data_IF_522345408769
#
_entry.id   IF_522345408769
#
_cell.length_a   1.000
_cell.length_b   1.000
_cell.length_c   1.000
_cell.angle_alpha   90.00
_cell.angle_beta   90.00
_cell.angle_gamma   90.00
#
_symmetry.space_group_name_H-M   'P 1'
#
loop_
_entity.id
_entity.type
_entity.pdbx_description
1 polymer ?
#
# COMPACT_ATOMS: atom_id res chain seq x y z
N UNK A 1 -5.84 1.10 23.00
CA UNK A 1 -5.76 1.36 21.80
C UNK A 1 -4.41 1.28 21.64
N UNK A 2 -3.64 0.63 20.41
CA UNK A 2 -1.92 0.49 21.05
C UNK A 2 -1.48 0.67 19.78
N UNK A 3 0.03 0.76 19.86
CA UNK A 3 0.90 0.72 18.57
C UNK A 3 0.87 0.01 17.41
N UNK A 4 -0.03 -1.14 17.55
CA UNK A 4 0.36 -2.32 16.77
C UNK A 4 -1.31 -1.78 15.62
N UNK A 5 -1.89 -0.82 15.97
CA UNK A 5 -3.54 -0.76 14.96
C UNK A 5 -3.00 -0.43 14.07
N UNK A 6 -1.86 0.43 13.16
CA UNK A 6 -1.66 1.25 11.88
C UNK A 6 -1.60 -0.29 11.13
N UNK A 7 -0.10 -1.08 11.79
CA UNK A 7 0.10 -2.10 11.20
C UNK A 7 -1.00 -3.45 10.86
N UNK A 8 -1.82 -3.29 11.79
CA UNK A 8 -3.16 -4.41 11.56
C UNK A 8 -4.03 -4.04 10.99
N UNK A 9 -4.24 -2.74 10.67
CA UNK A 9 -5.35 -1.81 9.56
C UNK A 9 -4.20 -2.47 7.96
N UNK A 10 -2.95 -2.14 7.70
CA UNK A 10 -2.77 -2.67 6.66
C UNK A 10 -2.41 -3.98 6.34
N UNK A 11 -2.05 -4.84 7.32
CA UNK A 11 -2.49 -6.45 7.77
C UNK A 11 -3.61 -6.94 6.83
N UNK A 12 -4.98 -6.03 7.32
CA UNK A 12 -6.31 -6.43 7.16
C UNK A 12 -5.86 -5.87 5.49
N UNK A 13 -6.24 -4.37 5.27
CA UNK A 13 -5.90 -4.85 3.54
C UNK A 13 -5.50 -5.56 2.50
N UNK A 14 -4.16 -6.14 2.95
CA UNK A 14 -3.79 -7.28 2.71
C UNK A 14 -4.34 -8.71 2.22
N UNK A 15 -4.74 -8.84 3.50
CA UNK A 15 -5.58 -10.01 4.03
C UNK A 15 -7.45 -9.93 2.80
N UNK A 16 -7.70 -9.08 3.07
CA UNK A 16 -9.27 -8.41 1.84
C UNK A 16 -8.23 -8.51 0.66
N UNK A 17 -7.52 -7.92 -0.22
CA UNK A 17 -7.11 -7.87 -1.63
C UNK A 17 -6.35 -9.47 -1.64
N UNK A 18 -5.94 -10.07 -1.28
CA UNK A 18 -5.19 -11.36 -1.43
C UNK A 18 -5.97 -12.43 -2.40
N UNK A 19 -7.41 -12.23 -1.90
CA UNK A 19 -8.20 -12.97 -2.68
C UNK A 19 -8.05 -13.44 -3.96
N UNK A 20 -7.82 -11.47 -4.63
CA UNK A 20 -7.87 -11.26 -6.06
C UNK A 20 -6.81 -11.23 -6.50
N UNK A 21 -5.25 -11.75 -5.71
CA UNK A 21 -4.63 -12.28 -6.42
C UNK A 21 -4.56 -14.21 -6.80
N UNK A 22 -5.21 -14.88 -5.61
CA UNK A 22 -5.51 -15.98 -6.25
C UNK A 22 -6.76 -16.27 -7.22
N UNK A 23 -7.59 -15.43 -7.75
CA UNK A 23 -8.38 -15.16 -8.63
C UNK A 23 -7.93 -14.82 -9.89
N UNK A 24 -6.41 -14.66 -9.85
CA UNK A 24 -5.75 -14.96 -11.33
C UNK A 24 -5.38 -13.05 -11.37
N UNK A 25 -5.05 -12.39 -10.46
CA UNK A 25 -4.62 -11.14 -10.99
C UNK A 25 -3.12 -11.16 -11.41
N UNK A 26 -2.49 -11.84 -10.47
CA UNK A 26 -1.14 -12.30 -10.68
C UNK A 26 -0.09 -10.73 -10.79
N UNK A 27 -0.57 -10.03 -9.54
CA UNK A 27 0.15 -8.67 -9.60
C UNK A 27 1.76 -9.04 -8.48
N UNK A 28 1.26 -9.86 -7.70
CA UNK A 28 2.63 -10.59 -6.62
C UNK A 28 3.80 -11.43 -7.68
N UNK A 29 3.05 -12.29 -8.53
CA UNK A 29 3.66 -12.87 -9.66
C UNK A 29 4.63 -12.22 -10.66
N UNK A 30 4.53 -10.68 -10.60
CA UNK A 30 5.29 -9.66 -11.50
C UNK A 30 6.06 -8.36 -10.68
N UNK A 31 6.58 -9.11 -10.05
CA UNK A 31 7.94 -7.89 -9.09
C UNK A 31 8.23 -6.83 -10.04
N UNK A 32 8.87 -6.99 -11.03
CA UNK A 32 9.45 -6.23 -11.47
C UNK A 32 8.35 -5.05 -12.16
N UNK A 33 7.25 -5.16 -12.49
CA UNK A 33 6.46 -4.70 -12.63
C UNK A 33 5.72 -3.21 -11.59
N UNK A 34 5.58 -4.44 -10.50
CA UNK A 34 4.76 -3.95 -9.35
C UNK A 34 5.58 -2.32 -8.71
N UNK A 35 6.90 -3.15 -8.81
CA UNK A 35 8.41 -1.72 -8.19
C UNK A 35 8.14 -1.15 -9.18
N UNK A 36 8.06 -0.98 -10.05
CA UNK A 36 8.42 0.02 -11.50
C UNK A 36 7.21 0.94 -11.44
N UNK A 37 5.85 0.17 -10.91
CA UNK A 37 4.70 1.39 -10.97
C UNK A 37 4.21 1.96 -9.62
N UNK A 38 4.65 1.20 -8.45
CA UNK A 38 5.07 2.18 -6.82
C UNK A 38 6.21 2.45 -6.32
N UNK A 39 7.07 1.98 -6.66
CA UNK A 39 8.59 2.48 -6.34
C UNK A 39 8.45 4.49 -6.45
N UNK A 40 8.15 4.90 -7.69
CA UNK A 40 7.79 6.36 -8.18
C UNK A 40 7.38 6.85 -7.36
N UNK A 41 5.90 6.58 -7.56
CA UNK A 41 4.64 7.14 -6.13
C UNK A 41 5.44 7.34 -5.06
N UNK A 42 5.66 6.58 -4.85
CA UNK A 42 6.29 6.00 -3.12
C UNK A 42 7.64 7.38 -2.93
N UNK A 43 7.99 6.80 -3.69
CA UNK A 43 9.12 8.11 -3.13
C UNK A 43 9.23 9.27 -3.61
N UNK A 44 7.84 9.84 -4.41
CA UNK A 44 7.50 11.07 -3.87
C UNK A 44 7.27 11.51 -2.95
N UNK A 45 6.23 10.77 -2.68
CA UNK A 45 5.13 10.90 -1.54
C UNK A 45 6.35 11.24 0.06
N UNK A 46 7.18 10.08 -0.37
CA UNK A 46 8.23 10.20 1.25
C UNK A 46 9.23 10.87 1.38
N UNK A 47 9.98 11.48 0.53
CA UNK A 47 10.36 12.80 0.24
C UNK A 47 9.48 13.91 0.66
N UNK A 48 8.23 14.23 0.11
CA UNK A 48 7.07 15.11 0.13
C UNK A 48 6.97 14.98 2.38
N UNK A 49 6.75 13.57 2.59
CA UNK A 49 6.81 13.52 4.03
C UNK A 49 8.03 13.86 4.61
N UNK A 50 9.06 13.37 4.87
CA UNK A 50 9.76 14.16 4.94
C UNK A 50 10.14 15.44 5.23
N UNK A 51 9.90 16.27 4.23
CA UNK A 51 9.95 17.03 4.60
C UNK A 51 9.24 17.98 5.22
N UNK A 52 7.93 17.56 5.29
CA UNK A 52 6.59 18.15 5.78
C UNK A 52 7.04 17.99 7.64
N UNK A 53 7.16 16.81 8.21
CA UNK A 53 8.14 16.25 9.30
C UNK A 53 8.88 17.41 9.77
N UNK A 54 10.18 17.83 8.83
CA UNK A 54 11.13 18.35 9.72
C UNK A 54 10.75 19.82 9.13
N UNK A 55 9.67 20.44 8.58
CA UNK A 55 9.29 21.60 8.57
C UNK A 55 8.31 22.03 9.56
N UNK A 56 7.91 20.39 10.68
CA UNK A 56 7.27 20.81 12.08
C UNK A 56 5.52 20.94 11.37
N UNK A 57 5.46 20.43 10.28
CA UNK A 57 3.69 21.25 9.54
C UNK A 57 2.95 19.29 9.78
N UNK A 58 3.78 18.55 9.86
CA UNK A 58 3.15 17.16 10.12
C UNK A 58 4.01 16.46 10.90
N UNK A 59 2.93 15.88 11.89
CA UNK A 59 3.67 15.12 12.73
C UNK A 59 2.39 13.85 13.27
N UNK A 60 3.37 12.50 13.68
CA UNK A 60 2.83 11.25 14.11
C UNK A 60 2.78 11.18 15.46
N UNK A 61 1.65 10.57 15.90
CA UNK A 61 1.06 10.39 17.56
C UNK A 61 2.05 8.94 18.03
N UNK A 62 2.89 9.43 18.81
CA UNK A 62 3.63 8.46 19.26
C UNK A 62 3.12 7.03 19.98
N UNK A 63 1.62 7.14 20.15
CA UNK A 63 0.80 6.50 20.76
C UNK A 63 0.43 5.26 19.66
N UNK A 64 0.55 5.47 18.52
CA UNK A 64 0.02 4.78 17.26
C UNK A 64 1.54 4.23 16.34
N UNK A 65 1.77 4.58 16.31
CA UNK A 65 3.44 3.95 16.12
C UNK A 65 4.28 3.41 16.38
N UNK A 66 5.07 2.15 16.23
CA UNK A 66 5.98 1.06 16.86
C UNK A 66 7.33 1.79 17.20
N UNK A 67 7.72 3.06 16.85
CA UNK A 67 8.57 4.06 17.52
C UNK A 67 9.73 3.35 16.73
N UNK A 68 9.72 2.65 15.35
CA UNK A 68 10.73 2.48 14.82
C UNK A 68 10.72 3.52 13.50
N UNK A 69 11.98 4.48 13.21
CA UNK A 69 11.59 5.08 12.63
C UNK A 69 13.17 4.98 11.37
N UNK A 70 12.26 5.24 10.10
CA UNK A 70 13.13 5.09 8.64
C UNK A 70 13.45 6.76 8.66
N UNK A 71 14.73 6.85 7.83
CA UNK A 71 15.50 8.04 7.64
C UNK A 71 14.47 9.05 7.72
N UNK A 72 15.25 10.78 8.03
CA UNK A 72 14.68 12.18 8.09
C UNK A 72 12.93 11.84 9.07
N UNK A 73 13.08 10.45 9.98
CA UNK A 73 11.91 10.61 11.09
C UNK A 73 11.21 10.20 10.62
N UNK A 74 10.61 9.36 9.15
CA UNK A 74 9.45 8.79 9.32
C UNK A 74 9.16 7.60 9.75
N UNK A 75 7.62 7.16 10.28
CA UNK A 75 7.57 6.10 10.77
C UNK A 75 7.56 5.06 10.00
N UNK A 76 7.92 3.89 10.48
CA UNK A 76 7.89 2.82 9.32
C UNK A 76 6.97 2.39 8.66
N UNK A 77 5.39 2.69 9.88
CA UNK A 77 4.38 2.29 9.29
C UNK A 77 3.95 2.84 8.21
N UNK A 78 4.49 4.24 7.89
CA UNK A 78 4.18 5.30 6.71
C UNK A 78 4.92 4.73 5.57
N UNK A 79 6.08 4.20 5.58
CA UNK A 79 6.99 3.45 4.79
C UNK A 79 6.32 2.20 4.33
N UNK A 80 5.63 1.18 5.26
CA UNK A 80 4.56 0.47 4.38
C UNK A 80 3.17 0.86 3.52
N UNK A 81 2.90 2.24 4.60
CA UNK A 81 1.67 2.49 3.84
C UNK A 81 2.01 2.76 2.36
N UNK A 82 3.14 3.22 2.08
CA UNK A 82 3.49 3.85 0.88
C UNK A 82 3.60 2.55 0.20
N UNK A 83 4.09 1.54 -0.03
CA UNK A 83 4.18 0.48 -0.26
C UNK A 83 3.09 -0.66 -0.47
N UNK A 84 2.16 -1.17 0.99
CA UNK A 84 1.04 -1.82 0.71
C UNK A 84 -0.43 -1.50 0.60
N UNK A 85 -0.91 0.19 0.20
CA UNK A 85 -1.83 0.81 -0.22
C UNK A 85 -1.70 0.37 -2.08
N UNK A 86 -0.48 1.17 -2.34
CA UNK A 86 -0.46 0.93 -3.47
C UNK A 86 -0.76 -0.42 -4.31
N UNK A 87 -0.18 -1.33 -3.88
CA UNK A 87 -0.26 -2.84 -3.96
C UNK A 87 -1.45 -2.87 -3.74
N UNK A 88 -2.29 -2.76 -2.96
CA UNK A 88 -3.60 -3.46 -2.83
C UNK A 88 -4.56 -2.65 -3.98
N UNK A 89 -4.51 -1.41 -4.42
CA UNK A 89 -4.83 -0.66 -5.68
C UNK A 89 -4.95 -1.02 -6.43
N UNK A 90 -3.65 -1.60 -6.85
CA UNK A 90 -3.39 -2.60 -7.86
C UNK A 90 -4.03 -3.52 -8.46
N UNK A 91 -4.05 -4.42 -7.12
CA UNK A 91 -5.18 -5.69 -7.17
C UNK A 91 -6.31 -5.31 -7.27
N UNK A 92 -6.66 -4.80 -6.71
CA UNK A 92 -8.20 -4.39 -6.81
C UNK A 92 -8.48 -3.81 -8.74
N UNK A 93 -7.70 -3.33 -9.01
CA UNK A 93 -7.83 -2.32 -10.27
C UNK A 93 -7.77 -4.06 -11.51
N UNK A 94 -6.99 -4.79 -11.27
CA UNK A 94 -6.82 -6.15 -12.09
C UNK A 94 -8.10 -7.20 -11.72
N UNK A 95 -8.49 -7.10 -10.44
CA UNK A 95 -9.95 -7.61 -9.86
C UNK A 95 -11.02 -7.03 -10.95
N UNK A 96 -11.15 -5.62 -11.03
CA UNK A 96 -12.22 -5.14 -12.17
C UNK A 96 -11.79 -5.53 -13.32
N UNK A 97 -11.06 -5.76 -14.00
CA UNK A 97 -10.60 -6.10 -14.70
C UNK A 97 -10.96 -7.81 -15.40
N UNK A 98 -11.14 -8.73 -14.74
CA UNK A 98 -11.35 -10.04 -14.23
C UNK A 98 -12.58 -10.19 -14.40
N UNK A 99 -13.67 -9.41 -13.35
CA UNK A 99 -14.96 -9.54 -13.58
C UNK A 99 -15.26 -8.92 -14.76
N UNK A 100 -14.94 -8.31 -14.94
CA UNK A 100 -15.01 -7.24 -16.71
C UNK A 100 -15.11 -8.31 -17.57
N UNK A 101 -13.88 -9.30 -18.09
CA UNK A 101 -13.85 -10.24 -18.59
C UNK A 101 -14.65 -11.02 -18.29
N UNK A 102 -15.25 -11.40 -17.10
CA UNK A 102 -16.04 -12.76 -16.92
C UNK A 102 -17.57 -12.34 -17.20
N UNK A 103 -17.97 -11.03 -17.20
CA UNK A 103 -19.49 -10.84 -17.57
C UNK A 103 -19.17 -10.31 -19.37
N UNK A 104 -18.31 -10.58 -19.95
CA UNK A 104 -17.95 -10.51 -21.49
C UNK A 104 -18.41 -11.98 -22.28
N UNK A 105 -17.51 -12.86 -21.34
CA UNK A 105 -17.88 -14.11 -21.22
C UNK A 105 -19.11 -14.82 -21.51
N UNK A 106 -20.27 -14.49 -20.24
CA UNK A 106 -21.35 -14.99 -20.11
C UNK A 106 -22.60 -14.10 -20.93
N UNK A 107 -21.99 -13.20 -21.75
CA UNK A 107 -23.12 -11.95 -22.65
C UNK A 107 -22.98 -12.69 -23.68
N UNK A 108 -22.03 -13.27 -24.35
CA UNK A 108 -21.52 -14.23 -25.34
C UNK A 108 -22.76 -15.05 -25.59
#
# INVERSE_FOLDING_TARGET
>A
MGRAEYLVVLGVCVLVTLPIELAGARVYRRPGRLVRSVLPVAAVFLVWDALAIAAGVWHFDPAFVTGLRAPFGIPLEEVLFFAVIPVCGVLTYEGVGLTGRLLRRVRR
#
